data_IF_138694064398
#
_entry.id   IF_138694064398
#
_cell.length_a   1.000
_cell.length_b   1.000
_cell.length_c   1.000
_cell.angle_alpha   90.00
_cell.angle_beta   90.00
_cell.angle_gamma   90.00
#
_symmetry.space_group_name_H-M   'P 1'
#
loop_
_entity.id
_entity.type
_entity.pdbx_description
1 polymer ?
#
# COMPACT_ATOMS: atom_id res chain seq x y z
N UNK A 1 -14.45 -7.94 51.48
CA UNK A 1 -13.56 -9.04 51.20
C UNK A 1 -12.28 -8.13 51.86
N UNK A 2 -11.47 -8.57 52.86
CA UNK A 2 -10.25 -7.99 53.29
C UNK A 2 -9.09 -8.59 51.46
N UNK A 3 -8.44 -7.22 51.68
CA UNK A 3 -7.46 -7.65 50.58
C UNK A 3 -6.18 -7.13 51.03
N UNK A 4 -4.85 -8.07 50.59
CA UNK A 4 -3.26 -8.01 51.10
C UNK A 4 -3.15 -6.26 50.40
N UNK A 5 -3.59 -6.43 48.87
CA UNK A 5 -2.91 -5.22 48.28
C UNK A 5 -3.53 -4.06 48.52
N UNK A 6 -3.55 -3.26 48.98
CA UNK A 6 -4.00 -1.72 49.48
C UNK A 6 -3.82 -1.25 48.17
N UNK A 7 -4.87 0.05 48.11
CA UNK A 7 -3.99 1.57 47.35
C UNK A 7 -3.13 1.80 47.38
N UNK A 8 -2.38 2.22 48.59
CA UNK A 8 -1.69 2.52 49.43
C UNK A 8 0.14 1.34 49.19
N UNK A 9 -0.70 -0.08 49.48
CA UNK A 9 0.88 -0.61 48.93
C UNK A 9 0.98 -1.01 47.77
N UNK A 10 0.52 -0.75 46.62
CA UNK A 10 0.12 -0.70 45.44
C UNK A 10 0.98 0.83 44.38
N UNK A 11 0.49 1.89 45.52
CA UNK A 11 0.93 3.39 44.59
C UNK A 11 1.94 3.27 44.11
N UNK A 12 3.25 3.18 44.74
CA UNK A 12 4.73 3.38 43.93
C UNK A 12 4.87 2.50 42.08
N UNK A 13 3.85 1.26 42.38
CA UNK A 13 4.29 -0.24 41.39
C UNK A 13 3.22 0.73 40.36
N UNK A 14 1.90 1.13 40.73
CA UNK A 14 0.89 1.76 40.03
C UNK A 14 1.60 3.18 39.04
N UNK A 15 2.05 4.24 40.02
CA UNK A 15 3.34 4.94 39.11
C UNK A 15 4.03 4.63 38.49
N UNK A 16 4.64 3.84 38.88
CA UNK A 16 5.90 3.13 37.45
C UNK A 16 5.32 2.67 36.34
N UNK A 17 3.87 1.84 36.35
CA UNK A 17 3.05 1.61 35.48
C UNK A 17 2.68 2.26 34.60
N UNK A 18 2.15 3.50 35.43
CA UNK A 18 1.37 4.59 34.83
C UNK A 18 2.64 5.20 33.49
N UNK A 19 3.72 5.48 34.26
CA UNK A 19 4.88 6.31 33.35
C UNK A 19 4.90 5.53 32.00
N UNK A 20 5.48 4.29 32.63
CA UNK A 20 5.46 3.28 31.47
C UNK A 20 4.25 2.84 30.67
N UNK A 21 3.17 2.83 30.70
CA UNK A 21 1.72 3.13 30.01
C UNK A 21 1.89 4.37 29.39
N UNK A 22 2.05 5.34 29.80
CA UNK A 22 2.13 6.73 29.31
C UNK A 22 2.88 6.65 27.94
N UNK A 23 4.20 6.64 27.98
CA UNK A 23 5.39 6.36 27.08
C UNK A 23 4.93 5.06 26.11
N UNK A 24 4.46 4.20 26.34
CA UNK A 24 3.79 3.04 25.01
C UNK A 24 2.55 3.81 24.39
N UNK A 25 2.05 4.47 24.72
CA UNK A 25 0.71 4.99 23.99
C UNK A 25 1.24 5.83 23.21
N UNK A 26 1.83 6.54 23.91
CA UNK A 26 2.51 8.02 22.85
C UNK A 26 3.11 7.30 21.76
N UNK A 27 4.11 6.13 21.63
CA UNK A 27 4.40 5.52 21.10
C UNK A 27 4.06 4.58 19.89
N UNK A 28 2.82 3.94 20.61
CA UNK A 28 1.75 2.94 19.81
C UNK A 28 0.37 3.79 20.22
N UNK A 29 0.45 4.71 19.52
CA UNK A 29 -1.31 5.19 19.45
C UNK A 29 -2.76 4.82 18.93
N UNK A 30 -2.13 3.50 18.67
CA UNK A 30 -3.23 2.45 17.92
C UNK A 30 -3.50 2.74 16.69
N UNK A 31 -4.59 2.34 15.67
CA UNK A 31 -5.31 2.18 14.74
C UNK A 31 -5.45 3.64 14.33
N UNK A 32 -4.98 4.17 13.10
CA UNK A 32 -5.33 5.42 12.27
C UNK A 32 -6.93 5.03 11.79
N UNK A 33 -7.53 6.70 12.34
CA UNK A 33 -8.63 6.25 11.16
C UNK A 33 -8.61 7.12 9.98
N UNK A 34 -7.92 7.22 9.59
CA UNK A 34 -7.29 7.43 8.16
C UNK A 34 -7.79 5.81 7.23
N UNK A 35 -8.53 6.50 6.03
CA UNK A 35 -8.25 5.95 4.69
C UNK A 35 -7.29 4.55 4.51
N UNK A 36 -7.79 3.45 4.91
CA UNK A 36 -6.40 2.64 4.49
C UNK A 36 -6.98 1.65 3.67
N UNK A 37 -5.64 1.62 1.90
CA UNK A 37 -6.38 0.92 1.20
C UNK A 37 -6.99 -0.93 1.57
N UNK A 38 -8.25 -1.09 0.82
CA UNK A 38 -8.51 -2.33 1.24
C UNK A 38 -7.91 -3.60 0.33
N UNK A 39 -7.23 -3.37 -0.86
CA UNK A 39 -6.33 -3.92 -1.65
C UNK A 39 -5.02 -3.38 -2.26
N UNK A 40 -4.13 -4.25 -2.04
CA UNK A 40 -3.02 -3.42 -2.55
C UNK A 40 -2.00 -4.32 -3.75
N UNK A 41 -1.92 -3.94 -5.30
CA UNK A 41 -1.24 -4.53 -5.94
C UNK A 41 0.04 -4.35 -6.18
N UNK A 42 1.05 -5.02 -6.28
CA UNK A 42 2.53 -5.17 -6.93
C UNK A 42 2.89 -5.22 -7.90
N UNK A 43 3.18 -4.56 -8.54
CA UNK A 43 3.49 -4.27 -9.98
C UNK A 43 4.93 -3.43 -10.46
N UNK A 44 5.74 -4.74 -11.47
CA UNK A 44 7.04 -4.89 -11.45
C UNK A 44 7.62 -3.27 -12.45
N UNK A 45 8.47 -2.75 -11.55
CA UNK A 45 8.64 -1.45 -11.90
C UNK A 45 9.35 -1.24 -13.72
N UNK A 46 9.18 -1.87 -14.35
CA UNK A 46 9.68 -2.02 -16.19
C UNK A 46 8.03 -1.78 -16.51
N UNK A 47 7.38 -2.12 -15.95
CA UNK A 47 6.09 -2.36 -16.53
C UNK A 47 4.88 -0.95 -16.44
N UNK A 48 5.37 -0.30 -15.37
CA UNK A 48 4.49 0.52 -14.61
C UNK A 48 3.98 2.31 -15.93
N UNK A 49 3.17 2.31 -15.84
CA UNK A 49 2.71 3.20 -16.54
C UNK A 49 1.52 4.46 -15.72
N UNK A 50 1.28 5.57 -16.29
CA UNK A 50 0.48 6.25 -15.22
C UNK A 50 -1.02 5.75 -15.58
N UNK A 51 -1.35 5.15 -16.75
CA UNK A 51 -2.75 4.45 -17.09
C UNK A 51 -2.89 2.88 -16.78
N UNK A 52 -1.69 2.53 -16.08
CA UNK A 52 -1.74 0.99 -15.48
C UNK A 52 -3.23 0.76 -14.49
N UNK A 53 -3.40 1.31 -13.55
CA UNK A 53 -4.49 1.33 -12.70
C UNK A 53 -5.76 1.37 -13.63
N UNK A 54 -6.23 2.44 -14.42
CA UNK A 54 -7.23 2.56 -15.45
C UNK A 54 -7.61 1.12 -16.06
N UNK A 55 -6.07 1.06 -16.82
CA UNK A 55 -5.98 -0.87 -17.59
C UNK A 55 -6.83 -1.71 -17.09
N UNK A 56 -5.96 -1.94 -16.10
CA UNK A 56 -5.91 -2.87 -15.34
C UNK A 56 -7.82 -3.15 -14.73
N UNK A 57 -8.41 -1.84 -14.52
CA UNK A 57 -9.83 -1.76 -14.38
C UNK A 57 -10.59 -2.23 -15.68
N UNK A 58 -10.36 -1.92 -16.46
CA UNK A 58 -10.92 -1.93 -17.52
C UNK A 58 -10.72 -3.32 -18.20
N UNK A 59 -9.79 -4.17 -18.11
CA UNK A 59 -9.79 -5.62 -17.70
C UNK A 59 -10.79 -6.72 -16.73
N UNK A 60 -10.77 -5.66 -15.38
CA UNK A 60 -11.77 -5.82 -14.43
C UNK A 60 -12.83 -6.71 -14.72
N UNK A 61 -13.11 -5.05 -15.10
CA UNK A 61 -14.55 -4.82 -15.82
C UNK A 61 -15.45 -5.61 -16.89
N UNK A 62 -14.14 -6.20 -17.85
CA UNK A 62 -14.56 -7.17 -18.43
C UNK A 62 -14.73 -8.35 -18.37
N UNK A 63 -13.52 -8.83 -17.50
CA UNK A 63 -13.95 -10.37 -16.23
C UNK A 63 -15.42 -10.00 -15.98
N UNK A 64 -15.86 -9.42 -15.24
CA UNK A 64 -16.77 -9.16 -14.23
C UNK A 64 -18.41 -9.12 -15.42
N UNK A 65 -18.44 -8.60 -16.71
CA UNK A 65 -19.36 -8.32 -17.52
C UNK A 65 -19.19 -10.29 -18.20
N UNK A 66 -18.18 -10.81 -18.53
CA UNK A 66 -17.98 -12.10 -18.82
C UNK A 66 -18.33 -13.37 -17.72
N UNK A 67 -18.64 -12.99 -16.78
CA UNK A 67 -18.36 -13.68 -15.52
C UNK A 67 -19.32 -13.56 -14.76
N UNK A 68 -20.20 -12.60 -14.51
CA UNK A 68 -20.52 -12.18 -13.31
C UNK A 68 -21.51 -10.98 -13.95
N UNK A 69 -22.35 -11.05 -14.85
CA UNK A 69 -23.24 -10.26 -15.26
C UNK A 69 -24.33 -9.63 -14.01
N UNK A 70 -24.79 -10.40 -13.22
CA UNK A 70 -25.91 -10.28 -12.06
C UNK A 70 -24.82 -10.39 -10.54
N UNK A 71 -25.64 -10.16 -9.47
CA UNK A 71 -25.74 -10.68 -8.47
C UNK A 71 -25.62 -12.02 -8.30
N UNK A 72 -26.64 -12.96 -8.77
CA UNK A 72 -27.00 -14.12 -8.01
C UNK A 72 -25.39 -14.86 -9.09
N UNK A 73 -24.74 -14.53 -10.29
CA UNK A 73 -23.88 -15.07 -10.85
C UNK A 73 -22.45 -14.69 -9.73
N UNK A 74 -22.58 -13.56 -9.51
CA UNK A 74 -21.27 -13.19 -8.74
C UNK A 74 -21.07 -14.21 -7.54
N UNK A 75 -22.40 -13.84 -6.70
CA UNK A 75 -22.97 -15.16 -5.41
C UNK A 75 -22.59 -15.95 -5.48
N UNK A 76 -22.66 -16.88 -7.03
CA UNK A 76 -22.52 -18.43 -7.25
C UNK A 76 -20.84 -18.69 -6.89
N UNK A 77 -20.19 -17.74 -7.61
CA UNK A 77 -18.84 -17.94 -8.44
C UNK A 77 -17.95 -17.65 -6.94
N UNK A 78 -18.26 -17.02 -5.98
CA UNK A 78 -17.47 -16.23 -4.72
C UNK A 78 -18.25 -17.45 -3.40
N UNK A 79 -19.51 -17.89 -4.00
CA UNK A 79 -20.00 -18.88 -2.56
C UNK A 79 -20.37 -17.89 -1.63
N UNK A 80 -21.42 -16.46 -1.72
CA UNK A 80 -22.00 -15.71 -1.19
C UNK A 80 -23.62 -16.19 -1.06
N UNK A 81 -23.82 -15.56 0.12
CA UNK A 81 -25.13 -15.45 0.20
C UNK A 81 -26.09 -14.73 -0.45
N UNK A 82 -27.40 -15.34 -1.03
CA UNK A 82 -28.40 -15.14 -2.10
C UNK A 82 -29.40 -13.90 -1.62
N UNK A 83 -29.25 -13.67 0.02
CA UNK A 83 -30.60 -13.69 0.46
C UNK A 83 -30.91 -12.01 0.39
N UNK A 84 -31.93 -11.94 0.77
CA UNK A 84 -32.43 -10.60 1.07
C UNK A 84 -31.72 -9.33 -0.21
N UNK A 85 -31.39 -9.57 -1.29
CA UNK A 85 -30.52 -8.97 -2.64
C UNK A 85 -29.22 -8.52 -1.98
N UNK A 86 -28.57 -8.97 -0.75
CA UNK A 86 -27.01 -9.12 -0.65
C UNK A 86 -26.25 -8.92 -1.59
N UNK A 87 -26.70 -10.39 -2.55
CA UNK A 87 -25.50 -10.26 -3.55
C UNK A 87 -25.62 -9.34 -4.89
N UNK A 88 -26.63 -9.07 -4.66
CA UNK A 88 -26.94 -7.42 -5.88
C UNK A 88 -26.06 -6.18 -5.56
N UNK A 89 -26.58 -6.22 -4.29
CA UNK A 89 -26.11 -4.97 -3.31
C UNK A 89 -24.25 -5.13 -3.39
N UNK A 90 -23.28 -6.31 -3.53
CA UNK A 90 -22.02 -6.23 -3.47
C UNK A 90 -21.97 -6.30 -4.80
N UNK A 91 -22.78 -6.85 -5.71
CA UNK A 91 -22.02 -6.80 -7.51
C UNK A 91 -22.25 -5.30 -7.74
N UNK A 92 -23.13 -4.63 -7.67
CA UNK A 92 -23.10 -3.10 -7.73
C UNK A 92 -21.92 -2.45 -7.08
N UNK A 93 -21.56 -2.38 -6.07
CA UNK A 93 -20.74 -2.19 -4.90
C UNK A 93 -19.22 -2.16 -5.70
N UNK A 94 -19.30 -3.28 -6.36
CA UNK A 94 -18.40 -4.36 -7.36
C UNK A 94 -18.02 -2.86 -8.54
N UNK A 95 -18.82 -3.20 -8.96
CA UNK A 95 -18.93 -2.64 -10.33
C UNK A 95 -18.57 -0.94 -10.23
N UNK A 96 -18.70 -0.45 -8.95
CA UNK A 96 -19.03 1.13 -8.36
C UNK A 96 -17.56 1.14 -8.80
N UNK A 97 -16.88 0.37 -7.64
CA UNK A 97 -15.11 0.74 -7.39
C UNK A 97 -14.64 0.18 -8.25
N UNK A 98 -14.55 -0.76 -9.37
CA UNK A 98 -13.67 -1.05 -10.43
C UNK A 98 -14.09 0.14 -11.47
N UNK A 99 -15.69 0.58 -11.67
CA UNK A 99 -14.75 1.92 -12.48
C UNK A 99 -14.28 3.25 -11.51
N UNK A 100 -14.29 3.71 -10.42
CA UNK A 100 -13.91 4.67 -9.97
C UNK A 100 -12.46 4.56 -9.51
N UNK A 101 -12.18 3.34 -8.93
CA UNK A 101 -10.74 2.94 -8.29
C UNK A 101 -10.48 1.66 -8.32
N UNK A 102 -10.18 1.04 -9.49
CA UNK A 102 -10.11 -0.39 -9.95
C UNK A 102 -8.60 -0.69 -9.01
N UNK A 103 -8.08 -0.44 -8.73
CA UNK A 103 -6.05 -0.42 -8.06
C UNK A 103 -6.77 0.63 -7.00
N UNK A 104 -6.78 0.17 -5.68
CA UNK A 104 -6.60 1.24 -4.40
C UNK A 104 -5.06 1.96 -4.56
N UNK A 105 -4.54 0.77 -4.21
CA UNK A 105 -3.24 1.30 -3.85
C UNK A 105 -2.17 0.05 -4.78
N UNK A 106 -1.05 0.92 -5.39
CA UNK A 106 -0.04 0.40 -6.63
C UNK A 106 1.20 0.23 -6.14
N UNK A 107 2.10 -0.63 -5.50
CA UNK A 107 3.75 -0.65 -5.16
C UNK A 107 4.35 -0.81 -6.48
N UNK A 108 5.06 -0.02 -7.18
CA UNK A 108 5.99 0.20 -8.09
C UNK A 108 7.16 -0.88 -7.38
N UNK A 109 7.32 -2.07 -7.90
CA UNK A 109 7.71 -2.96 -7.56
C UNK A 109 9.42 -3.40 -7.78
N UNK A 110 10.09 -3.00 -7.24
CA UNK A 110 11.87 -3.00 -7.34
C UNK A 110 12.29 -4.46 -7.04
N UNK A 111 11.48 -5.40 -5.75
CA UNK A 111 11.91 -6.26 -5.41
C UNK A 111 11.96 -7.91 -6.08
N UNK A 112 11.25 -8.84 -5.48
CA UNK A 112 10.69 -10.11 -6.36
C UNK A 112 10.35 -10.19 -7.34
N UNK A 113 9.14 -9.20 -7.63
CA UNK A 113 8.31 -9.23 -8.45
C UNK A 113 9.07 -8.86 -9.90
N UNK A 114 9.70 -7.75 -9.67
CA UNK A 114 10.89 -7.68 -10.77
C UNK A 114 12.36 -8.36 -11.07
N UNK A 115 12.45 -9.23 -10.09
CA UNK A 115 13.75 -9.79 -10.09
C UNK A 115 15.19 -9.06 -9.77
N UNK A 116 16.20 -9.56 -10.14
CA UNK A 116 17.53 -9.31 -10.48
C UNK A 116 17.73 -8.81 -11.78
N UNK A 117 18.23 -7.24 -12.00
CA UNK A 117 18.87 -6.67 -13.16
C UNK A 117 20.51 -6.49 -12.86
N UNK A 118 21.16 -5.69 -13.49
CA UNK A 118 22.43 -4.91 -13.93
C UNK A 118 22.11 -3.25 -13.22
N UNK A 119 23.16 -3.29 -12.42
CA UNK A 119 22.54 -1.68 -12.32
C UNK A 119 21.97 -0.78 -13.20
N UNK A 120 22.59 -0.65 -13.71
CA UNK A 120 22.34 0.50 -15.38
C UNK A 120 20.93 0.67 -15.30
N UNK A 121 20.33 -0.78 -16.07
CA UNK A 121 19.08 -0.99 -16.16
C UNK A 121 17.87 -0.70 -14.97
N UNK A 122 18.24 -1.22 -13.84
CA UNK A 122 17.21 -0.90 -12.67
C UNK A 122 17.81 0.44 -12.60
N UNK A 123 18.61 1.20 -12.45
CA UNK A 123 18.57 3.05 -12.28
C UNK A 123 17.52 3.84 -13.45
N UNK A 124 17.66 2.84 -14.69
CA UNK A 124 16.77 3.65 -15.86
C UNK A 124 15.16 3.40 -16.03
N UNK A 125 15.01 2.12 -14.97
CA UNK A 125 13.72 1.70 -14.66
C UNK A 125 13.01 2.60 -13.36
N UNK A 126 14.20 2.77 -12.57
CA UNK A 126 14.03 3.96 -11.73
C UNK A 126 13.11 5.33 -11.93
N UNK A 127 13.98 5.72 -12.88
CA UNK A 127 13.60 7.35 -13.61
C UNK A 127 12.62 7.01 -14.35
N UNK A 128 12.19 6.27 -14.91
CA UNK A 128 11.12 5.83 -16.14
C UNK A 128 10.05 5.77 -15.52
N UNK A 129 9.99 5.05 -14.40
CA UNK A 129 8.75 4.80 -13.50
C UNK A 129 8.75 5.94 -12.29
N UNK A 130 9.29 6.83 -12.28
CA UNK A 130 9.42 7.86 -11.91
C UNK A 130 8.32 9.03 -12.34
N UNK A 131 9.15 9.55 -13.58
CA UNK A 131 8.10 9.97 -14.90
C UNK A 131 6.74 9.68 -15.27
N UNK A 132 6.94 8.70 -14.99
CA UNK A 132 5.02 7.71 -15.34
C UNK A 132 4.61 8.63 -14.25
N UNK A 133 5.05 8.02 -12.56
CA UNK A 133 3.99 8.82 -11.71
C UNK A 133 4.00 10.18 -11.34
N UNK A 134 4.71 11.25 -12.14
CA UNK A 134 4.75 12.35 -12.26
C UNK A 134 4.07 12.63 -13.13
N UNK A 135 3.71 12.03 -14.14
CA UNK A 135 3.00 12.11 -15.32
C UNK A 135 1.36 11.96 -14.95
N UNK A 136 1.26 10.52 -14.22
CA UNK A 136 0.16 10.16 -13.52
C UNK A 136 -0.34 11.46 -12.42
N UNK A 137 0.48 11.74 -12.31
CA UNK A 137 -0.35 12.74 -10.74
C UNK A 137 -0.80 14.31 -11.51
N UNK A 138 0.23 14.51 -12.43
CA UNK A 138 -0.46 15.71 -13.37
C UNK A 138 -1.70 15.34 -14.24
N UNK A 139 -1.97 14.51 -14.62
CA UNK A 139 -3.22 13.75 -15.40
C UNK A 139 -4.23 13.62 -14.22
N UNK A 140 -4.09 13.06 -12.82
CA UNK A 140 -5.14 12.51 -12.45
C UNK A 140 -5.48 11.39 -11.96
N UNK A 141 -4.51 10.11 -12.88
CA UNK A 141 -4.54 9.04 -13.25
C UNK A 141 -4.11 8.25 -12.20
N UNK A 142 -3.57 8.17 -11.06
CA UNK A 142 -2.80 7.60 -9.94
C UNK A 142 -3.82 6.63 -9.46
N UNK A 143 -3.91 5.96 -8.62
CA UNK A 143 -4.73 5.40 -7.51
C UNK A 143 -4.40 6.02 -6.27
N UNK A 144 -5.57 5.67 -5.51
CA UNK A 144 -5.37 6.94 -4.29
C UNK A 144 -4.56 6.24 -3.23
N UNK A 145 -3.68 5.58 -3.16
CA UNK A 145 -2.55 4.99 -2.46
C UNK A 145 -1.68 4.18 -3.61
N UNK A 146 -0.21 5.28 -3.72
CA UNK A 146 0.80 4.31 -4.50
C UNK A 146 2.18 4.42 -3.63
N UNK A 147 2.87 3.82 -4.34
CA UNK A 147 4.08 3.68 -3.84
C UNK A 147 5.55 3.20 -4.51
N UNK A 148 6.44 2.86 -3.82
CA UNK A 148 7.90 2.24 -3.94
C UNK A 148 8.19 1.12 -3.34
N UNK A 149 8.39 -0.22 -3.63
CA UNK A 149 9.09 -1.13 -3.26
C UNK A 149 10.55 -1.15 -3.32
N UNK A 150 11.65 -0.98 -3.14
CA UNK A 150 13.06 -1.41 -3.20
C UNK A 150 13.12 -2.79 -2.31
N UNK A 151 14.55 -3.01 -2.83
CA UNK A 151 14.83 -4.26 -2.01
C UNK A 151 15.01 -3.91 -0.58
N UNK A 152 15.49 -5.08 -0.19
CA UNK A 152 15.39 -5.02 1.50
C UNK A 152 16.46 -4.08 1.89
N UNK A 153 16.46 -3.69 2.82
CA UNK A 153 18.02 -2.97 3.72
C UNK A 153 18.73 -4.28 4.15
N UNK A 154 19.72 -4.77 3.89
CA UNK A 154 20.63 -5.98 4.08
C UNK A 154 21.74 -5.10 3.68
N UNK A 155 23.21 -5.77 4.13
CA UNK A 155 24.51 -5.43 4.03
C UNK A 155 24.57 -5.41 2.38
N UNK A 156 24.01 -6.61 1.71
CA UNK A 156 24.82 -6.60 0.56
C UNK A 156 23.31 -5.90 -0.19
N UNK A 157 22.12 -5.46 0.00
CA UNK A 157 21.40 -5.27 -1.24
C UNK A 157 20.81 -3.68 -0.78
N UNK A 158 21.97 -2.89 0.45
CA UNK A 158 21.97 -1.64 0.89
C UNK A 158 21.81 -0.30 0.20
N UNK A 159 22.92 -0.41 -0.62
CA UNK A 159 23.85 0.44 -1.93
C UNK A 159 22.93 0.41 -3.09
N UNK A 160 22.53 -0.58 -3.03
CA UNK A 160 21.44 -0.82 -4.64
C UNK A 160 19.85 -0.29 -4.76
N UNK A 161 19.54 -0.94 -3.22
CA UNK A 161 18.01 -0.39 -2.69
C UNK A 161 17.66 1.45 -2.19
N UNK A 162 18.59 2.28 -1.57
CA UNK A 162 19.22 3.26 -1.31
C UNK A 162 19.23 4.18 -2.83
N UNK A 163 20.06 3.33 -3.71
CA UNK A 163 20.62 4.13 -5.16
C UNK A 163 19.31 4.37 -5.76
N UNK A 164 18.26 3.03 -5.97
CA UNK A 164 17.13 3.32 -6.44
C UNK A 164 16.04 4.01 -6.04
N UNK A 165 16.01 4.11 -4.83
CA UNK A 165 15.19 4.74 -3.67
C UNK A 165 15.19 6.37 -4.01
N UNK A 166 17.15 6.61 -4.11
CA UNK A 166 17.06 8.31 -4.46
C UNK A 166 16.72 8.27 -5.58
N UNK A 167 17.29 7.93 -6.84
CA UNK A 167 16.77 8.03 -8.17
C UNK A 167 15.32 8.36 -8.69
N UNK A 168 14.80 7.47 -8.01
CA UNK A 168 13.42 7.28 -8.13
C UNK A 168 12.47 8.67 -7.36
N UNK A 169 13.16 8.72 -6.31
CA UNK A 169 12.14 9.97 -5.53
C UNK A 169 13.11 11.65 -6.27
N UNK A 170 14.12 11.85 -6.49
CA UNK A 170 14.75 12.74 -6.73
C UNK A 170 13.96 12.84 -8.27
N UNK A 171 14.04 11.90 -9.30
CA UNK A 171 13.57 12.17 -10.51
C UNK A 171 12.10 12.59 -10.61
N UNK A 172 11.38 12.12 -9.91
CA UNK A 172 9.60 12.48 -9.32
C UNK A 172 9.63 13.70 -9.06
N UNK A 173 10.46 14.46 -7.57
CA UNK A 173 10.16 15.80 -7.13
C UNK A 173 10.53 16.80 -8.19
N UNK A 174 11.51 16.47 -9.21
CA UNK A 174 11.74 17.19 -9.99
C UNK A 174 10.95 17.54 -10.85
N UNK A 175 10.48 16.42 -11.58
CA UNK A 175 9.08 16.52 -12.71
C UNK A 175 8.28 16.71 -12.32
N UNK A 176 7.69 16.81 -11.13
CA UNK A 176 6.15 17.52 -10.41
C UNK A 176 6.56 18.85 -9.09
N UNK A 177 7.44 19.17 -9.66
CA UNK A 177 7.67 20.47 -9.24
C UNK A 177 7.45 20.30 -7.39
N UNK A 178 8.10 19.06 -7.10
CA UNK A 178 8.75 19.20 -5.71
C UNK A 178 7.65 18.53 -4.74
N UNK A 179 6.46 17.61 -5.81
CA UNK A 179 5.33 16.87 -4.93
C UNK A 179 5.51 15.41 -4.80
N UNK A 180 5.02 14.90 -3.64
CA UNK A 180 4.80 13.58 -3.66
C UNK A 180 3.13 13.32 -3.93
N UNK A 181 2.84 12.37 -4.77
CA UNK A 181 1.68 11.97 -4.15
C UNK A 181 0.98 11.87 -3.01
N UNK A 182 -0.24 12.64 -2.61
CA UNK A 182 -0.62 12.65 -0.98
C UNK A 182 -0.57 11.57 -0.12
N UNK A 183 -0.80 10.29 -1.02
CA UNK A 183 -0.75 8.94 -0.12
C UNK A 183 0.22 8.20 -0.45
N UNK A 184 1.54 8.54 -1.15
CA UNK A 184 3.24 7.74 -1.44
C UNK A 184 2.99 7.34 -0.07
N UNK A 185 4.17 5.98 -0.53
CA UNK A 185 4.52 4.77 0.32
C UNK A 185 5.85 4.32 -0.02
N UNK A 186 6.85 4.29 0.47
CA UNK A 186 7.59 3.90 0.52
C UNK A 186 7.93 2.30 1.82
N UNK A 187 7.79 0.91 0.78
CA UNK A 187 7.92 -0.23 0.98
C UNK A 187 9.21 -0.67 1.41
N UNK A 188 9.30 -1.20 2.57
CA UNK A 188 10.69 -1.53 2.95
C UNK A 188 10.45 -3.15 3.41
N UNK A 189 10.59 -4.26 2.34
CA UNK A 189 10.36 -5.57 2.53
C UNK A 189 11.21 -5.77 3.73
N UNK A 190 11.13 -6.81 3.95
CA UNK A 190 11.75 -8.49 4.89
C UNK A 190 12.26 -7.07 6.04
N UNK A 191 12.24 -6.50 6.96
CA UNK A 191 12.55 -6.05 7.73
C UNK A 191 12.43 -6.77 9.05
N UNK A 192 13.78 -7.31 9.62
CA UNK A 192 14.32 -7.93 10.48
C UNK A 192 15.32 -7.26 11.58
N UNK A 193 14.75 -6.28 11.87
CA UNK A 193 15.49 -5.58 12.75
C UNK A 193 15.11 -3.58 12.86
N UNK A 194 14.84 -3.47 13.89
CA UNK A 194 14.24 -1.62 13.65
C UNK A 194 15.17 -0.71 13.10
N UNK A 195 16.52 -1.16 13.43
CA UNK A 195 17.74 -0.12 12.41
C UNK A 195 17.61 -0.09 11.44
N UNK A 196 16.58 -1.07 10.39
CA UNK A 196 16.77 -1.53 8.97
C UNK A 196 15.10 -0.31 8.58
N UNK A 197 14.93 0.77 9.37
CA UNK A 197 14.19 1.63 9.50
C UNK A 197 14.42 3.04 9.17
#
# INVERSE_FOLDING_TARGET
MKTTLTPEASAASREALRRANVAFTHAYPGESSRRQPVHTVYGGAHLFRAGTARKMGDLALAALRDHATDGSQLAHGLGLPQRGGFAQRVHDRVMDKLQREPVEDFRIDFEDGYGHRPDAEEDAHAVAAATEVARGLEQGSLPPFIGIRVKSFTEELYARASRTLDLFVTTLLEQSGGRLPPSFVVTLPKVTVPEQV
#
